data_IF_236272013638
#
_entry.id   IF_236272013638
#
_cell.length_a   1.000
_cell.length_b   1.000
_cell.length_c   1.000
_cell.angle_alpha   90.00
_cell.angle_beta   90.00
_cell.angle_gamma   90.00
#
_symmetry.space_group_name_H-M   'P 1'
#
loop_
_entity.id
_entity.type
_entity.pdbx_description
1 polymer ?
#
# COMPACT_ATOMS: atom_id res chain seq x y z
N UNK A 1 -34.21 10.63 -6.00
CA UNK A 1 -33.52 11.98 -6.53
C UNK A 1 -32.44 12.08 -6.66
N UNK A 2 -31.31 12.01 -7.44
CA UNK A 2 -30.12 12.12 -7.58
C UNK A 2 -29.32 12.88 -7.92
N UNK A 3 -29.24 13.93 -6.96
CA UNK A 3 -28.77 15.51 -6.86
C UNK A 3 -27.47 15.40 -7.45
N UNK A 4 -27.12 15.03 -8.85
CA UNK A 4 -25.68 14.88 -9.13
C UNK A 4 -24.92 15.87 -9.05
N UNK A 5 -24.45 16.50 -8.47
CA UNK A 5 -23.41 17.76 -7.68
C UNK A 5 -22.34 17.89 -8.99
N UNK A 6 -22.03 18.53 -9.69
CA UNK A 6 -20.60 18.90 -10.14
C UNK A 6 -19.65 19.97 -9.39
N UNK A 7 -18.44 18.79 -9.51
CA UNK A 7 -17.39 19.35 -8.64
C UNK A 7 -16.41 19.53 -9.49
N UNK A 8 -15.42 20.78 -9.43
CA UNK A 8 -14.30 21.15 -10.40
C UNK A 8 -12.80 21.14 -9.33
N UNK A 9 -12.25 20.26 -9.31
CA UNK A 9 -11.13 19.88 -8.17
C UNK A 9 -9.73 20.12 -9.11
N UNK A 10 -8.90 20.92 -8.38
CA UNK A 10 -7.45 21.05 -9.20
C UNK A 10 -7.19 20.16 -8.64
N UNK A 11 -6.40 18.67 -9.81
CA UNK A 11 -5.62 17.58 -9.25
C UNK A 11 -4.27 17.77 -9.62
N UNK A 12 -3.41 17.51 -9.15
CA UNK A 12 -2.05 17.29 -9.46
C UNK A 12 -2.17 16.45 -10.52
N UNK A 13 -0.70 16.02 -11.69
CA UNK A 13 -0.91 15.61 -12.90
C UNK A 13 -0.57 14.35 -12.77
N UNK A 14 0.56 14.41 -11.37
CA UNK A 14 0.71 12.63 -11.12
C UNK A 14 -0.41 11.76 -10.74
N UNK A 15 -1.23 12.51 -9.57
CA UNK A 15 -2.16 12.06 -8.95
C UNK A 15 -3.30 11.60 -9.94
N UNK A 16 -3.60 12.56 -11.05
CA UNK A 16 -4.40 12.13 -11.96
C UNK A 16 -4.07 11.01 -13.02
N UNK A 17 -3.08 10.59 -13.05
CA UNK A 17 -2.08 9.56 -13.63
C UNK A 17 -2.79 8.34 -12.99
N UNK A 18 -2.36 8.37 -11.59
CA UNK A 18 -2.54 6.80 -11.14
C UNK A 18 -3.79 6.74 -10.88
N UNK A 19 -4.83 7.82 -10.61
CA UNK A 19 -6.68 7.65 -10.40
C UNK A 19 -6.92 7.13 -11.95
N UNK A 20 -6.33 7.39 -13.22
CA UNK A 20 -6.32 6.88 -14.73
C UNK A 20 -5.74 5.44 -14.34
N UNK A 21 -4.82 4.84 -14.01
CA UNK A 21 -4.33 3.48 -13.89
C UNK A 21 -5.34 3.03 -13.33
N UNK A 22 -5.74 3.58 -11.97
CA UNK A 22 -7.05 2.67 -11.19
C UNK A 22 -7.82 2.39 -11.64
N UNK A 23 -8.40 3.37 -12.59
CA UNK A 23 -9.96 3.20 -13.37
C UNK A 23 -10.02 1.96 -14.39
N UNK A 24 -9.02 2.00 -14.59
CA UNK A 24 -8.09 0.99 -15.71
C UNK A 24 -8.25 -0.34 -15.40
N UNK A 25 -7.56 -0.58 -14.29
CA UNK A 25 -7.79 -1.63 -13.20
C UNK A 25 -8.84 -2.10 -12.95
N UNK A 26 -9.40 -1.41 -12.29
CA UNK A 26 -11.10 -1.81 -11.63
C UNK A 26 -12.30 -1.56 -12.78
N UNK A 27 -11.59 -1.20 -13.90
CA UNK A 27 -12.77 -1.08 -14.98
C UNK A 27 -13.85 0.01 -14.99
N UNK A 28 -13.81 0.77 -14.15
CA UNK A 28 -14.31 1.97 -13.90
C UNK A 28 -13.69 3.16 -14.46
N UNK A 29 -15.10 4.25 -14.54
CA UNK A 29 -14.91 5.21 -14.83
C UNK A 29 -13.71 6.43 -14.22
N UNK A 30 -13.24 7.25 -14.33
CA UNK A 30 -11.94 7.96 -13.51
C UNK A 30 -13.69 9.17 -12.77
N UNK A 31 -14.28 9.37 -13.11
CA UNK A 31 -15.14 10.11 -11.49
C UNK A 31 -15.89 9.01 -10.89
N UNK A 32 -16.04 7.77 -11.20
CA UNK A 32 -16.68 6.99 -10.18
C UNK A 32 -15.35 6.55 -9.23
N UNK A 33 -14.00 6.32 -9.69
CA UNK A 33 -12.99 6.00 -8.81
C UNK A 33 -12.69 7.44 -7.83
N UNK A 34 -12.93 8.53 -8.57
CA UNK A 34 -12.80 9.78 -7.65
C UNK A 34 -13.68 10.12 -6.78
N UNK A 35 -14.69 9.24 -6.71
CA UNK A 35 -16.57 9.20 -5.88
C UNK A 35 -16.09 7.75 -4.98
N UNK A 36 -15.57 6.69 -5.46
CA UNK A 36 -15.74 5.78 -4.60
C UNK A 36 -14.41 6.19 -3.79
N UNK A 37 -13.04 6.52 -3.54
CA UNK A 37 -11.80 7.01 -3.27
C UNK A 37 -12.47 8.39 -2.04
N UNK A 38 -13.25 9.43 -2.73
CA UNK A 38 -13.33 10.79 -1.94
C UNK A 38 -14.71 9.98 -0.89
N UNK A 39 -15.41 8.72 -1.11
CA UNK A 39 -16.25 8.29 0.11
C UNK A 39 -15.75 7.61 0.95
N UNK A 40 -14.22 6.67 0.13
CA UNK A 40 -13.61 5.93 1.22
C UNK A 40 -13.14 6.61 2.31
N UNK A 41 -12.57 7.95 1.59
CA UNK A 41 -11.74 8.87 2.64
C UNK A 41 -13.10 9.98 3.59
N UNK A 42 -13.81 9.81 3.42
CA UNK A 42 -14.95 10.53 4.21
C UNK A 42 -15.63 9.26 4.83
N UNK A 43 -15.93 7.83 4.45
CA UNK A 43 -16.01 6.91 5.72
C UNK A 43 -15.45 6.20 6.19
N UNK A 44 -14.16 6.21 6.03
CA UNK A 44 -12.89 6.27 6.91
C UNK A 44 -13.10 7.02 7.96
N UNK A 45 -14.10 6.85 8.40
CA UNK A 45 -13.93 6.99 10.22
C UNK A 45 -12.43 6.72 10.72
N UNK A 46 -11.77 7.65 11.16
CA UNK A 46 -10.45 8.12 11.41
C UNK A 46 -9.95 6.37 11.49
N UNK A 47 -8.75 6.37 10.81
CA UNK A 47 -8.13 4.71 10.94
C UNK A 47 -8.32 4.36 12.05
N UNK A 48 -8.28 3.10 11.67
CA UNK A 48 -8.71 2.29 13.41
C UNK A 48 -6.73 3.08 14.20
N UNK A 49 -6.95 3.19 15.09
CA UNK A 49 -5.76 3.35 15.83
C UNK A 49 -4.99 1.88 16.20
N UNK A 50 -3.78 1.82 15.01
CA UNK A 50 -3.41 0.61 14.78
C UNK A 50 -2.76 0.55 16.32
N UNK A 51 -3.79 -0.53 17.12
CA UNK A 51 -3.58 -1.41 18.50
C UNK A 51 -2.09 -1.84 18.00
N UNK A 52 -1.01 -1.37 18.15
CA UNK A 52 0.62 -1.88 18.39
C UNK A 52 0.47 -2.50 19.26
N UNK A 53 -0.26 -3.31 20.01
CA UNK A 53 0.03 -3.49 21.56
C UNK A 53 -0.82 -5.42 20.68
N UNK A 54 0.31 -5.87 19.53
CA UNK A 54 0.51 -7.28 19.31
C UNK A 54 1.87 -7.62 19.37
N UNK A 55 1.53 -8.08 20.91
CA UNK A 55 2.87 -8.54 21.98
C UNK A 55 3.11 -10.22 21.96
N UNK A 56 2.81 -10.80 20.89
CA UNK A 56 3.18 -11.70 20.05
C UNK A 56 4.72 -11.77 20.10
N UNK A 57 5.48 -12.32 21.00
CA UNK A 57 6.33 -13.23 20.42
C UNK A 57 6.69 -14.19 19.11
N UNK A 58 6.20 -13.35 18.33
CA UNK A 58 6.80 -14.13 16.82
C UNK A 58 7.73 -14.97 17.26
N UNK A 59 8.21 -15.96 17.77
CA UNK A 59 9.17 -17.30 17.95
C UNK A 59 9.67 -17.59 16.31
N UNK A 60 10.72 -16.54 16.12
CA UNK A 60 11.04 -16.93 15.09
C UNK A 60 11.58 -17.56 14.45
N UNK A 61 11.20 -19.04 13.97
CA UNK A 61 11.77 -20.20 13.71
C UNK A 61 13.04 -20.12 13.32
N UNK A 62 13.94 -20.98 13.94
CA UNK A 62 15.17 -20.61 13.93
C UNK A 62 15.79 -20.99 12.46
N UNK A 63 16.33 -20.37 12.16
CA UNK A 63 16.86 -20.26 10.45
C UNK A 63 17.18 -21.56 10.14
N UNK A 64 16.64 -22.47 9.02
CA UNK A 64 16.97 -23.52 8.82
C UNK A 64 18.67 -23.86 8.59
N UNK A 65 19.25 -24.72 8.27
CA UNK A 65 20.76 -24.38 7.91
C UNK A 65 21.16 -24.59 6.42
N UNK A 66 20.19 -24.30 5.84
CA UNK A 66 20.16 -23.63 4.19
C UNK A 66 20.27 -22.35 4.26
N UNK A 67 19.27 -21.67 5.20
CA UNK A 67 19.41 -20.51 5.16
C UNK A 67 20.47 -19.62 6.07
N UNK A 68 20.88 -20.45 7.22
CA UNK A 68 22.19 -20.20 7.80
C UNK A 68 23.65 -20.23 6.60
N UNK A 69 23.27 -21.03 5.74
CA UNK A 69 24.31 -21.39 4.67
C UNK A 69 24.27 -20.20 3.55
N UNK A 70 23.33 -19.32 2.82
CA UNK A 70 22.99 -18.79 2.29
C UNK A 70 23.34 -17.36 3.36
N UNK A 71 23.06 -17.21 4.37
CA UNK A 71 23.75 -15.72 4.89
C UNK A 71 25.53 -16.04 5.00
N UNK A 72 26.07 -17.15 5.29
CA UNK A 72 27.19 -17.01 5.39
C UNK A 72 27.86 -16.91 4.40
N UNK A 73 26.93 -17.63 3.53
CA UNK A 73 28.18 -17.02 1.73
C UNK A 73 27.81 -15.64 1.38
N UNK A 74 26.49 -15.15 1.71
CA UNK A 74 26.65 -13.38 1.57
C UNK A 74 27.17 -12.62 2.03
N UNK A 75 27.29 -12.63 3.67
CA UNK A 75 28.47 -12.73 4.82
C UNK A 75 30.06 -12.45 3.81
N UNK A 76 30.65 -13.69 3.52
CA UNK A 76 31.91 -13.91 3.06
C UNK A 76 32.10 -13.27 1.39
N UNK A 77 31.06 -13.33 0.83
CA UNK A 77 30.92 -12.31 -0.41
C UNK A 77 31.00 -10.70 -0.55
N UNK A 78 30.74 -10.58 1.04
CA UNK A 78 30.24 -9.10 1.05
C UNK A 78 31.94 -8.65 1.85
N UNK A 79 32.45 -9.47 2.76
CA UNK A 79 33.63 -8.99 3.11
C UNK A 79 34.95 -9.27 2.04
N UNK A 80 34.86 -9.75 0.84
CA UNK A 80 35.22 -9.94 -0.13
C UNK A 80 35.85 -8.29 -0.83
N UNK A 81 34.85 -7.04 -0.77
CA UNK A 81 35.19 -5.52 -1.12
C UNK A 81 36.09 -5.27 -0.07
N UNK A 82 37.13 -5.46 -0.20
CA UNK A 82 38.86 -4.22 0.09
C UNK A 82 39.83 -4.85 -1.48
#
# INVERSE_FOLDING_TARGET
MTETVNLTIKIDPALKEHIKQLAADNQISMSQEIVNRLQASLDAGAQPAIDSLDTQEAVEDQLSAAELKQIRALLKKSKKKK
#
